data_IF_326016384404
#
_entry.id   IF_326016384404
#
_cell.length_a   1.000
_cell.length_b   1.000
_cell.length_c   1.000
_cell.angle_alpha   90.00
_cell.angle_beta   90.00
_cell.angle_gamma   90.00
#
_symmetry.space_group_name_H-M   'P 1'
#
loop_
_entity.id
_entity.type
_entity.pdbx_description
1 polymer ?
#
# COMPACT_ATOMS: atom_id res chain seq x y z
N UNK A 1 15.39 -9.19 27.44
CA UNK A 1 15.79 -9.06 25.76
C UNK A 1 16.91 -8.81 25.77
N UNK A 2 18.06 -9.75 26.13
CA UNK A 2 19.27 -9.45 26.63
C UNK A 2 20.01 -10.04 25.62
N UNK A 3 19.40 -10.52 24.16
CA UNK A 3 19.93 -11.21 23.06
C UNK A 3 20.08 -10.55 21.90
N UNK A 4 20.19 -9.31 22.10
CA UNK A 4 20.39 -8.31 20.85
C UNK A 4 21.21 -7.01 21.53
N UNK A 5 21.42 -7.19 22.92
CA UNK A 5 22.44 -6.02 22.94
C UNK A 5 23.88 -7.06 22.96
N UNK A 6 24.97 -6.46 22.86
CA UNK A 6 26.34 -6.58 21.95
C UNK A 6 27.46 -6.55 23.77
N UNK A 7 26.75 -5.92 24.53
CA UNK A 7 27.12 -5.59 26.13
C UNK A 7 26.13 -6.75 27.26
N UNK A 8 26.54 -7.33 28.16
CA UNK A 8 26.09 -7.45 29.37
C UNK A 8 26.41 -5.81 30.20
N UNK A 9 25.33 -6.01 31.32
CA UNK A 9 25.47 -5.15 32.26
C UNK A 9 26.44 -4.21 33.31
N UNK A 10 27.20 -5.20 32.68
CA UNK A 10 28.36 -5.32 34.05
C UNK A 10 30.30 -4.98 33.04
N UNK A 11 29.34 -4.56 31.13
CA UNK A 11 30.62 -4.03 30.60
C UNK A 11 31.75 -5.30 29.58
N UNK A 12 31.32 -6.46 30.44
CA UNK A 12 31.91 -7.40 29.14
C UNK A 12 31.55 -7.52 28.08
N UNK A 13 32.36 -7.54 26.73
CA UNK A 13 31.95 -7.89 25.53
C UNK A 13 31.69 -9.24 25.21
N UNK A 14 30.29 -9.87 24.92
CA UNK A 14 29.29 -10.92 24.70
C UNK A 14 29.67 -11.42 24.08
N UNK A 15 30.83 -12.41 23.33
CA UNK A 15 31.39 -12.67 22.72
C UNK A 15 30.29 -13.37 21.96
N UNK A 16 29.72 -13.35 20.59
CA UNK A 16 28.18 -13.38 20.07
C UNK A 16 28.69 -15.18 19.77
N UNK A 17 27.98 -15.81 20.48
CA UNK A 17 27.97 -17.49 20.48
C UNK A 17 27.73 -17.30 18.84
N UNK A 18 28.20 -18.06 18.21
CA UNK A 18 27.94 -18.15 16.90
C UNK A 18 26.81 -19.37 16.90
N UNK A 19 25.22 -18.62 17.41
CA UNK A 19 24.17 -19.35 17.26
C UNK A 19 23.73 -19.58 15.71
N UNK A 20 24.69 -20.04 14.98
CA UNK A 20 24.09 -20.71 13.50
C UNK A 20 22.85 -20.68 13.75
N UNK A 21 22.34 -21.75 14.14
CA UNK A 21 20.84 -21.66 14.61
C UNK A 21 19.53 -20.40 14.39
N UNK A 22 20.46 -18.99 14.70
CA UNK A 22 19.57 -17.79 14.72
C UNK A 22 19.89 -17.42 13.43
N UNK A 23 20.91 -17.37 12.39
CA UNK A 23 20.90 -17.25 11.69
C UNK A 23 20.54 -18.06 10.45
N UNK A 24 20.18 -19.24 10.57
CA UNK A 24 19.07 -20.57 9.70
C UNK A 24 17.70 -19.79 9.64
N UNK A 25 17.49 -19.30 11.03
CA UNK A 25 16.08 -18.84 11.59
C UNK A 25 15.79 -17.96 10.79
N UNK A 26 16.95 -16.73 10.38
CA UNK A 26 16.50 -15.73 9.71
C UNK A 26 16.57 -15.72 8.77
N UNK A 27 17.27 -16.73 8.02
CA UNK A 27 17.51 -16.71 6.73
C UNK A 27 16.14 -17.75 6.05
N UNK A 28 16.06 -18.40 6.36
CA UNK A 28 14.39 -19.45 7.00
C UNK A 28 13.47 -18.40 6.68
N UNK A 29 13.24 -17.34 7.51
CA UNK A 29 11.97 -16.34 7.65
C UNK A 29 12.18 -15.38 6.28
N UNK A 30 13.33 -14.65 5.64
CA UNK A 30 13.47 -14.16 4.78
C UNK A 30 13.20 -14.94 3.35
N UNK A 31 13.58 -16.33 3.25
CA UNK A 31 13.11 -17.12 1.83
C UNK A 31 11.88 -17.41 2.00
N UNK A 32 11.16 -17.74 3.35
CA UNK A 32 9.59 -18.45 3.29
C UNK A 32 8.93 -16.63 2.71
N UNK A 33 9.11 -15.81 3.15
CA UNK A 33 8.70 -14.32 2.80
C UNK A 33 8.85 -14.14 1.53
N UNK A 34 9.86 -14.11 1.10
CA UNK A 34 10.42 -14.14 -0.50
C UNK A 34 9.76 -15.55 -1.33
N UNK A 35 9.82 -16.60 -0.95
CA UNK A 35 8.97 -16.98 -1.67
C UNK A 35 7.60 -17.24 -1.69
N UNK A 36 7.14 -16.89 -0.62
CA UNK A 36 5.50 -16.60 -0.74
C UNK A 36 5.37 -15.68 -1.56
N UNK A 37 5.69 -14.24 -1.72
CA UNK A 37 5.82 -13.01 -2.57
C UNK A 37 6.06 -13.61 -4.08
N UNK A 38 6.93 -14.55 -3.98
CA UNK A 38 7.06 -15.39 -5.85
C UNK A 38 6.09 -16.06 -6.00
N UNK A 39 5.68 -16.67 -4.97
CA UNK A 39 4.48 -17.60 -5.28
C UNK A 39 3.09 -16.83 -5.77
N UNK A 40 3.03 -15.62 -5.22
CA UNK A 40 1.86 -14.82 -5.06
C UNK A 40 1.60 -14.47 -6.58
N UNK A 41 2.84 -14.19 -6.98
CA UNK A 41 3.24 -13.28 -8.22
C UNK A 41 2.93 -14.57 -9.35
N UNK A 42 3.38 -15.61 -9.38
CA UNK A 42 3.01 -16.37 -10.04
C UNK A 42 1.30 -16.68 -10.28
N UNK A 43 0.87 -16.92 -9.54
CA UNK A 43 -0.72 -16.92 -9.05
C UNK A 43 -1.43 -16.03 -9.61
N UNK A 44 -0.98 -14.34 -9.41
CA UNK A 44 -1.88 -13.49 -9.78
C UNK A 44 -1.64 -13.43 -11.40
N UNK A 45 -0.05 -14.28 -11.87
CA UNK A 45 -0.69 -14.33 -13.42
C UNK A 45 -1.04 -15.10 -14.05
N UNK A 46 -2.04 -16.25 -13.26
CA UNK A 46 -2.82 -17.33 -13.66
C UNK A 46 -3.95 -16.46 -13.31
N UNK A 47 -4.59 -15.55 -12.45
CA UNK A 47 -5.70 -15.35 -12.50
C UNK A 47 -5.89 -13.91 -13.22
N UNK A 48 -5.27 -12.68 -13.31
CA UNK A 48 -5.27 -11.40 -13.91
C UNK A 48 -5.71 -11.61 -15.62
N UNK A 49 -7.21 -11.67 -15.85
CA UNK A 49 -7.11 -11.60 -17.58
C UNK A 49 -6.67 -10.29 -17.67
N UNK A 50 -6.20 -10.43 -19.10
CA UNK A 50 -4.70 -8.40 -19.70
C UNK A 50 -5.55 -7.64 -19.25
N UNK A 51 -5.16 -6.79 -18.06
CA UNK A 51 -5.47 -5.47 -18.05
C UNK A 51 -4.82 -4.63 -19.31
N UNK A 52 -5.59 -3.44 -19.66
CA UNK A 52 -5.21 -2.84 -20.48
C UNK A 52 -4.09 -1.44 -19.17
N UNK A 53 -3.03 -1.28 -20.08
CA UNK A 53 -2.16 -0.75 -19.40
C UNK A 53 -2.41 0.99 -18.99
N UNK A 54 -3.49 1.64 -20.01
CA UNK A 54 -3.93 2.41 -19.47
C UNK A 54 -4.86 2.27 -18.52
N UNK A 55 -5.02 1.61 -17.97
CA UNK A 55 -6.07 1.31 -16.95
C UNK A 55 -5.07 1.25 -15.33
N UNK A 56 -4.54 0.47 -15.58
CA UNK A 56 -2.95 0.40 -14.70
C UNK A 56 -2.50 1.82 -14.35
N UNK A 57 -2.22 2.93 -15.55
CA UNK A 57 -1.75 3.73 -15.47
C UNK A 57 -2.30 4.88 -14.54
N UNK A 58 -3.93 4.94 -14.92
CA UNK A 58 -4.55 5.79 -14.49
C UNK A 58 -4.72 5.33 -13.28
N UNK A 59 -5.03 4.49 -12.66
CA UNK A 59 -4.91 3.74 -11.44
C UNK A 59 -3.91 4.55 -10.20
N UNK A 60 -2.51 4.15 -11.19
CA UNK A 60 -1.52 4.38 -10.44
C UNK A 60 -1.74 6.02 -9.88
N UNK A 61 -1.74 6.91 -11.14
CA UNK A 61 -1.75 8.18 -11.26
C UNK A 61 -3.02 9.00 -10.17
N UNK A 62 -4.28 8.35 -10.35
CA UNK A 62 -5.05 9.32 -9.58
C UNK A 62 -5.52 8.38 -8.60
N UNK A 63 -4.75 7.20 -8.03
CA UNK A 63 -5.31 6.58 -6.83
C UNK A 63 -3.84 6.29 -5.80
N UNK A 64 -2.95 5.62 -6.43
CA UNK A 64 -2.11 5.16 -5.35
C UNK A 64 -1.37 6.65 -5.29
N UNK A 65 -0.90 7.63 -6.33
CA UNK A 65 0.06 8.56 -5.44
C UNK A 65 -0.89 9.49 -4.51
N UNK A 66 -2.01 9.91 -4.73
CA UNK A 66 -2.40 11.07 -3.64
C UNK A 66 -2.81 10.32 -2.35
N UNK A 67 -2.99 9.02 -2.32
CA UNK A 67 -3.46 8.25 -1.31
C UNK A 67 -2.10 7.88 -0.41
N UNK A 68 -0.35 7.65 -1.11
CA UNK A 68 0.50 7.44 -0.45
C UNK A 68 1.12 8.61 0.24
N UNK A 69 0.83 9.90 -0.58
CA UNK A 69 1.06 11.31 0.23
C UNK A 69 0.15 11.86 1.24
N UNK A 70 -1.20 11.26 1.39
CA UNK A 70 -1.87 11.32 2.51
C UNK A 70 -1.81 10.52 3.66
N UNK A 71 -0.90 9.36 3.79
CA UNK A 71 -0.70 8.91 4.02
C UNK A 71 0.50 8.97 4.83
N UNK A 72 1.88 9.58 4.22
CA UNK A 72 2.67 10.27 4.91
C UNK A 72 2.41 11.40 5.76
N UNK A 73 1.46 12.23 4.86
CA UNK A 73 1.39 13.35 5.68
C UNK A 73 0.67 12.61 7.30
N UNK A 74 -0.40 11.84 6.82
CA UNK A 74 -0.72 11.53 8.56
C UNK A 74 0.01 10.58 9.55
N UNK A 75 1.16 9.85 9.20
CA UNK A 75 2.00 9.45 9.76
C UNK A 75 3.11 10.56 10.33
N UNK A 76 3.45 11.21 9.71
CA UNK A 76 3.94 12.43 9.67
C UNK A 76 3.08 13.51 10.84
N UNK A 77 2.29 14.17 10.82
CA UNK A 77 1.15 14.59 11.71
C UNK A 77 1.12 13.65 13.08
N UNK A 78 1.13 12.71 13.11
CA UNK A 78 0.47 11.56 14.45
C UNK A 78 1.68 11.74 15.16
N UNK A 79 3.46 11.96 14.72
CA UNK A 79 4.86 11.84 15.39
C UNK A 79 4.45 13.18 15.95
N UNK A 80 4.30 14.28 14.71
CA UNK A 80 4.25 16.25 15.53
C UNK A 80 3.60 15.98 16.82
N UNK A 81 2.09 15.52 16.64
CA UNK A 81 1.70 15.66 17.72
C UNK A 81 1.85 14.55 19.07
N UNK A 82 2.34 13.74 18.61
CA UNK A 82 3.05 12.73 19.78
C UNK A 82 4.08 12.83 20.47
N UNK A 83 5.10 13.89 19.82
CA UNK A 83 6.53 14.63 20.42
C UNK A 83 5.80 15.69 21.05
N UNK A 84 4.89 16.63 20.42
CA UNK A 84 3.78 17.89 21.67
C UNK A 84 3.42 17.16 22.84
N UNK A 85 3.18 15.93 23.33
CA UNK A 85 2.59 15.38 23.88
C UNK A 85 2.98 14.69 25.19
N UNK A 86 4.81 14.21 24.86
CA UNK A 86 6.02 14.41 25.35
C UNK A 86 6.04 13.52 26.07
N UNK A 87 5.03 12.45 25.15
CA UNK A 87 5.30 11.02 25.29
C UNK A 87 7.05 10.74 24.58
N UNK A 88 8.38 10.11 25.97
CA UNK A 88 9.57 9.40 24.96
C UNK A 88 9.31 8.20 24.56
N UNK A 89 9.78 7.90 23.68
CA UNK A 89 10.00 6.75 22.72
C UNK A 89 10.19 5.61 24.11
N UNK A 90 8.60 5.27 23.31
CA UNK A 90 8.68 4.03 24.96
C UNK A 90 7.15 3.05 23.95
N UNK A 91 6.59 2.35 24.93
CA UNK A 91 5.77 1.41 24.67
C UNK A 91 4.15 2.38 24.25
N UNK A 92 4.09 3.30 25.04
CA UNK A 92 2.78 4.00 24.91
C UNK A 92 3.20 4.61 23.34
N UNK A 93 3.85 4.66 22.90
CA UNK A 93 4.48 5.84 21.50
C UNK A 93 4.11 4.67 20.61
N UNK A 94 4.72 3.53 21.11
CA UNK A 94 4.72 2.29 19.73
C UNK A 94 2.85 1.99 19.88
N UNK A 95 2.56 1.98 20.92
CA UNK A 95 0.83 1.32 20.61
C UNK A 95 -0.07 2.16 20.24
N UNK A 96 0.40 3.76 20.34
CA UNK A 96 0.01 4.83 19.75
C UNK A 96 0.18 4.68 18.28
N UNK A 97 1.08 5.07 17.70
CA UNK A 97 1.29 4.75 16.60
C UNK A 97 0.64 3.33 15.53
N UNK A 98 0.71 2.27 16.70
CA UNK A 98 -0.09 0.96 16.09
C UNK A 98 -1.37 1.08 15.86
N UNK A 99 -2.35 1.85 16.24
CA UNK A 99 -3.18 2.39 16.86
C UNK A 99 -3.84 3.05 15.57
N UNK A 100 -2.99 4.41 15.64
CA UNK A 100 -2.80 5.14 14.37
C UNK A 100 -2.88 4.46 13.16
N UNK A 101 -1.33 3.18 13.22
CA UNK A 101 -1.14 2.94 11.81
C UNK A 101 -3.01 1.65 11.66
N UNK A 102 -3.29 1.09 12.41
CA UNK A 102 -4.53 0.70 12.03
C UNK A 102 -5.76 1.16 11.77
N UNK A 103 -5.78 2.51 12.13
CA UNK A 103 -6.93 3.25 12.26
C UNK A 103 -6.61 4.14 10.68
N UNK A 104 -5.51 4.13 10.08
CA UNK A 104 -5.15 4.88 8.70
C UNK A 104 -5.27 3.53 7.56
N UNK A 105 -4.72 2.35 7.96
CA UNK A 105 -5.81 1.25 7.28
C UNK A 105 -6.79 0.94 7.05
N UNK A 106 -7.84 1.50 8.42
CA UNK A 106 -9.20 0.98 8.54
C UNK A 106 -9.66 2.18 7.09
N UNK A 107 -9.36 3.50 7.05
CA UNK A 107 -9.61 4.53 6.47
C UNK A 107 -9.20 4.02 5.16
N UNK A 108 -7.64 3.71 5.13
CA UNK A 108 -7.69 3.31 3.57
C UNK A 108 -8.71 2.50 2.67
N UNK A 109 -9.06 0.82 3.76
CA UNK A 109 -9.81 0.16 3.30
C UNK A 109 -10.82 0.30 3.24
N UNK A 110 -11.43 1.72 4.02
CA UNK A 110 -13.13 2.36 3.09
C UNK A 110 -13.02 3.53 2.81
N UNK A 111 -11.55 3.94 2.55
CA UNK A 111 -11.58 4.88 1.29
C UNK A 111 -11.68 4.63 0.03
N UNK A 112 -11.04 3.40 -0.34
CA UNK A 112 -11.12 2.30 -1.61
C UNK A 112 -12.37 1.74 -1.57
N UNK A 113 -13.17 0.88 -0.63
CA UNK A 113 -14.33 0.09 -0.44
C UNK A 113 -15.76 1.32 -1.04
N UNK A 114 -15.40 2.72 -0.21
CA UNK A 114 -16.67 3.94 -0.63
C UNK A 114 -16.47 4.21 -2.11
N UNK A 115 -16.28 3.29 -3.25
CA UNK A 115 -17.19 3.33 -4.54
C UNK A 115 -17.12 3.98 -5.49
N UNK A 116 -15.50 5.15 -5.17
CA UNK A 116 -15.01 5.69 -6.34
C UNK A 116 -14.13 5.78 -7.20
N UNK A 117 -13.70 4.59 -6.69
CA UNK A 117 -12.18 3.53 -8.14
C UNK A 117 -12.42 3.01 -8.98
N UNK A 118 -14.11 2.41 -8.65
CA UNK A 118 -14.67 1.59 -9.85
C UNK A 118 -15.84 1.52 -10.39
N UNK A 119 -15.99 2.68 -11.52
CA UNK A 119 -16.83 3.47 -12.32
C UNK A 119 -16.05 2.47 -13.66
N UNK A 120 -16.76 1.24 -13.55
CA UNK A 120 -16.64 0.26 -14.79
C UNK A 120 -16.57 0.99 -15.83
N UNK A 121 -15.70 0.43 -16.99
CA UNK A 121 -15.71 1.34 -18.30
C UNK A 121 -17.09 0.95 -18.92
N UNK A 122 -18.25 -0.27 -18.48
CA UNK A 122 -19.04 -0.07 -19.30
C UNK A 122 -20.02 1.46 -19.66
N UNK A 123 -19.78 2.16 -18.85
CA UNK A 123 -20.96 3.23 -19.19
C UNK A 123 -20.34 4.09 -20.49
N UNK A 124 -19.05 4.19 -21.24
CA UNK A 124 -18.90 5.65 -21.69
C UNK A 124 -18.92 4.88 -23.11
N UNK A 125 -19.11 3.63 -23.73
CA UNK A 125 -19.48 3.44 -24.98
C UNK A 125 -20.40 4.30 -25.61
N UNK A 126 -21.66 3.84 -25.34
CA UNK A 126 -22.91 4.15 -25.95
C UNK A 126 -23.46 5.68 -26.04
N UNK A 127 -22.45 6.71 -25.61
CA UNK A 127 -22.85 8.19 -25.93
C UNK A 127 -22.17 8.89 -27.40
N UNK A 128 -21.41 7.70 -27.67
CA UNK A 128 -20.73 8.57 -28.69
C UNK A 128 -21.75 8.22 -30.16
N UNK A 129 -22.11 7.05 -30.51
CA UNK A 129 -22.70 6.67 -31.53
C UNK A 129 -23.94 7.72 -32.21
N UNK A 130 -24.57 8.56 -31.36
CA UNK A 130 -25.71 9.33 -30.88
C UNK A 130 -25.60 10.67 -32.00
N UNK A 131 -24.47 11.21 -31.89
CA UNK A 131 -24.59 12.56 -32.20
C UNK A 131 -24.05 13.08 -33.85
N UNK A 132 -23.69 11.95 -34.63
CA UNK A 132 -23.10 11.95 -36.17
C UNK A 132 -24.26 11.75 -37.24
N UNK A 133 -25.22 11.36 -36.21
CA UNK A 133 -26.40 11.00 -37.48
C UNK A 133 -27.45 12.25 -37.90
N UNK A 134 -27.40 13.68 -37.50
CA UNK A 134 -27.71 14.79 -37.21
C UNK A 134 -27.60 16.06 -37.90
N UNK A 135 -26.66 15.62 -38.46
CA UNK A 135 -26.18 17.21 -39.47
C UNK A 135 -25.80 16.82 -40.62
N UNK A 136 -27.09 15.92 -41.45
CA UNK A 136 -27.12 15.90 -42.76
C UNK A 136 -28.55 16.51 -43.61
N UNK A 137 -29.01 18.12 -43.10
CA UNK A 137 -30.04 18.77 -44.11
C UNK A 137 -29.12 18.01 -45.90
N UNK A 138 -30.41 17.54 -46.27
CA UNK A 138 -30.82 17.24 -47.19
C UNK A 138 -31.53 18.57 -47.71
N UNK A 139 -30.44 19.46 -48.62
CA UNK A 139 -30.49 20.79 -49.73
C UNK A 139 -30.10 19.97 -51.35
N UNK A 140 -32.26 19.19 -51.59
CA UNK A 140 -32.38 19.00 -52.74
C UNK A 140 -31.58 20.26 -53.81
N UNK A 141 -31.49 20.09 -54.78
CA UNK A 141 -31.75 19.39 -56.03
C UNK A 141 -32.49 20.72 -56.54
N UNK A 142 -32.31 22.09 -57.18
CA UNK A 142 -32.60 23.10 -58.11
C UNK A 142 -31.38 23.36 -58.57
#
# INVERSE_FOLDING_TARGET
GQLIKGFSQDGVAVLANPAWWKTVLTFCGFAAKTSFFMLLYIWIRWTLPRFRYDQVMALGWKVMLPTALAYAMLIGGVILVLDEVGIRWGFSYGLALTAVSGAATAGFIFFLDRGRTIIGAAGQSRQKVSISGISQPATAGD
#
